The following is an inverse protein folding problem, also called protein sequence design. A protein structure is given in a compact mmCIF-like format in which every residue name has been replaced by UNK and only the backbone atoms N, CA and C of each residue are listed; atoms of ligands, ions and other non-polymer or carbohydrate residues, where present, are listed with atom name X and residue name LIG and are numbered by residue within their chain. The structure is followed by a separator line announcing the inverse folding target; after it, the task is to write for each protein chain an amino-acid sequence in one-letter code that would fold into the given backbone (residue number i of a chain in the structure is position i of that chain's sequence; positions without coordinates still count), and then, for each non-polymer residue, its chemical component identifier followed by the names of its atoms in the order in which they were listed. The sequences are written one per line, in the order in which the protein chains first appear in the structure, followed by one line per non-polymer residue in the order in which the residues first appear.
data_IF_270707599862
#
_entry.id   IF_270707599862
#
_cell.length_a   1.000
_cell.length_b   1.000
_cell.length_c   1.000
_cell.angle_alpha   90.00
_cell.angle_beta   90.00
_cell.angle_gamma   90.00
#
_symmetry.space_group_name_H-M   'P 1'
#
loop_
_entity.id
_entity.type
_entity.pdbx_description
1 polymer ?
#
# COMPACT_ATOMS: atom_id res chain seq x y z
N UNK A 1 -9.33 0.83 29.85
CA UNK A 1 -10.63 0.67 28.60
C UNK A 1 -9.79 -0.15 28.11
N UNK A 2 -10.53 -1.85 27.68
CA UNK A 2 -9.99 -2.91 26.98
C UNK A 2 -10.04 -2.10 25.17
N UNK A 3 -9.12 -2.14 24.74
CA UNK A 3 -8.71 -1.91 23.13
C UNK A 3 -9.95 -3.07 22.59
N UNK A 4 -11.23 -2.51 21.65
CA UNK A 4 -12.02 -3.72 21.09
C UNK A 4 -11.10 -3.76 20.13
N UNK A 5 -11.15 -5.79 20.30
CA UNK A 5 -10.72 -6.00 18.69
C UNK A 5 -11.38 -5.63 17.72
N UNK A 6 -10.40 -5.70 16.75
CA UNK A 6 -10.96 -5.28 15.17
C UNK A 6 -11.97 -6.53 14.73
N UNK A 7 -12.96 -6.77 14.44
CA UNK A 7 -13.98 -7.73 13.70
C UNK A 7 -14.17 -7.92 12.47
N UNK A 8 -14.28 -8.92 11.57
CA UNK A 8 -14.65 -9.29 10.66
C UNK A 8 -15.90 -9.16 10.70
N UNK A 9 -16.38 -8.05 9.05
CA UNK A 9 -17.50 -7.59 8.74
C UNK A 9 -18.06 -6.57 9.82
N UNK A 10 -17.04 -5.85 10.64
CA UNK A 10 -17.58 -4.38 10.83
C UNK A 10 -17.02 -3.70 9.69
N UNK A 11 -18.08 -2.58 10.11
CA UNK A 11 -17.96 -0.99 9.46
C UNK A 11 -16.85 -0.38 10.25
N UNK A 12 -15.49 -0.26 9.07
CA UNK A 12 -14.63 0.77 9.53
C UNK A 12 -15.45 2.19 9.60
N UNK A 13 -14.84 2.50 10.70
CA UNK A 13 -15.60 4.25 10.99
C UNK A 13 -14.82 5.33 10.53
N UNK A 14 -13.63 4.80 9.61
CA UNK A 14 -13.00 5.71 8.66
C UNK A 14 -12.88 5.95 7.37
N UNK A 15 -13.47 6.69 6.64
CA UNK A 15 -13.75 7.43 4.94
C UNK A 15 -12.20 7.48 4.22
N UNK A 16 -12.05 6.62 2.75
CA UNK A 16 -10.65 7.20 2.07
C UNK A 16 -10.91 8.41 1.58
N UNK A 17 -9.97 9.23 2.15
CA UNK A 17 -10.09 10.56 1.79
C UNK A 17 -8.32 10.69 1.16
N UNK A 18 -7.47 12.16 1.58
CA UNK A 18 -6.58 12.36 1.16
C UNK A 18 -4.94 11.80 1.74
N UNK A 19 -5.40 11.00 2.84
CA UNK A 19 -4.42 10.60 3.61
C UNK A 19 -4.74 8.90 4.20
N UNK A 20 -5.98 8.89 3.37
CA UNK A 20 -6.56 7.53 3.80
C UNK A 20 -6.87 6.35 2.69
N UNK A 21 -6.10 4.97 1.95
CA UNK A 21 -6.92 4.66 0.92
C UNK A 21 -6.96 3.25 1.72
N UNK A 22 -7.92 2.50 1.24
CA UNK A 22 -8.46 1.24 0.99
C UNK A 22 -8.27 0.19 0.10
N UNK A 23 -7.76 -0.89 0.49
CA UNK A 23 -7.06 -1.73 -0.67
C UNK A 23 -7.45 -3.02 -0.13
N UNK A 24 -8.17 -4.11 -1.35
CA UNK A 24 -8.34 -5.53 -0.71
C UNK A 24 -7.24 -6.43 -1.01
N UNK A 25 -5.91 -5.69 -1.49
CA UNK A 25 -5.35 -6.88 -2.03
C UNK A 25 -3.96 -6.74 -1.23
N UNK A 26 -3.29 -7.71 -1.50
CA UNK A 26 -1.02 -7.37 -1.01
C UNK A 26 -0.47 -7.44 -2.38
N UNK A 27 -0.75 -7.14 -3.42
CA UNK A 27 0.07 -7.12 -4.48
C UNK A 27 0.64 -5.49 -4.31
N UNK A 28 2.04 -5.51 -4.22
CA UNK A 28 2.70 -4.55 -3.81
C UNK A 28 3.13 -3.43 -5.20
N UNK A 29 3.80 -4.62 -6.22
CA UNK A 29 4.54 -4.35 -7.67
C UNK A 29 3.18 -4.52 -8.57
N UNK A 30 3.39 -3.79 -9.78
CA UNK A 30 3.15 -4.28 -11.47
C UNK A 30 3.24 -5.46 -11.66
N UNK A 31 4.62 -6.28 -11.09
CA UNK A 31 4.93 -7.36 -11.91
C UNK A 31 4.24 -8.11 -11.24
N UNK A 32 3.95 -8.19 -9.94
CA UNK A 32 2.74 -8.82 -9.18
C UNK A 32 1.42 -9.57 -9.81
N UNK A 33 0.95 -8.05 -10.51
CA UNK A 33 -0.50 -8.44 -10.76
C UNK A 33 -0.34 -8.94 -12.11
N UNK A 34 -0.98 -10.04 -11.74
CA UNK A 34 -1.12 -11.43 -13.13
C UNK A 34 -1.44 -10.57 -14.22
N UNK A 35 -1.66 -10.67 -15.56
CA UNK A 35 -1.93 -9.98 -16.65
C UNK A 35 -3.79 -10.15 -17.11
N UNK A 36 -4.25 -11.56 -16.37
CA UNK A 36 -5.64 -11.47 -16.56
C UNK A 36 -6.49 -11.24 -15.33
N UNK A 37 -5.97 -10.28 -14.63
CA UNK A 37 -6.48 -9.23 -13.98
C UNK A 37 -6.64 -7.62 -14.41
N UNK A 38 -6.55 -7.79 -16.06
CA UNK A 38 -6.68 -6.45 -16.85
C UNK A 38 -8.29 -6.72 -17.24
N UNK A 39 -9.11 -6.22 -16.89
CA UNK A 39 -10.37 -6.03 -17.34
C UNK A 39 -10.76 -5.34 -18.33
N UNK A 40 -11.52 -5.15 -19.25
CA UNK A 40 -12.41 -4.39 -20.07
C UNK A 40 -13.50 -3.55 -19.81
N UNK A 41 -13.39 -2.31 -19.40
CA UNK A 41 -14.88 -1.53 -19.46
C UNK A 41 -14.93 -0.71 -20.09
N UNK A 42 -15.96 -0.62 -21.09
CA UNK A 42 -16.26 0.08 -22.14
C UNK A 42 -15.16 0.23 -23.34
N UNK A 43 -14.57 -0.60 -23.36
CA UNK A 43 -13.58 -0.75 -24.15
C UNK A 43 -12.22 -0.24 -23.62
N UNK A 44 -12.04 0.22 -22.49
CA UNK A 44 -10.54 0.43 -21.76
C UNK A 44 -10.16 -0.63 -20.79
N UNK A 45 -8.76 -1.22 -21.03
CA UNK A 45 -8.34 -2.00 -20.14
C UNK A 45 -8.65 -1.17 -18.72
N UNK A 46 -9.01 -1.67 -17.53
CA UNK A 46 -9.11 -0.87 -16.32
C UNK A 46 -7.93 -2.53 -15.40
N UNK A 47 -6.99 -2.33 -15.07
CA UNK A 47 -6.26 -2.99 -13.74
C UNK A 47 -6.06 -2.79 -12.67
N UNK A 48 -6.21 -3.55 -11.31
CA UNK A 48 -5.79 -3.21 -10.42
C UNK A 48 -4.83 -2.91 -10.05
N UNK A 49 -4.74 -1.90 -9.24
CA UNK A 49 -3.20 -1.09 -9.05
C UNK A 49 -2.54 -1.07 -8.02
N UNK A 50 -1.62 -1.14 -8.12
CA UNK A 50 -0.27 -1.85 -7.36
C UNK A 50 -0.48 -0.75 -5.74
N UNK A 51 0.39 -1.21 -5.05
CA UNK A 51 0.45 -0.68 -3.88
C UNK A 51 1.08 0.52 -3.75
N UNK A 52 2.35 -0.10 -4.77
CA UNK A 52 3.40 1.36 -5.09
C UNK A 52 2.52 2.61 -5.81
N UNK A 53 2.23 2.46 -6.41
CA UNK A 53 1.46 4.05 -7.09
C UNK A 53 0.96 4.47 -6.03
N UNK A 54 0.21 4.08 -4.77
CA UNK A 54 -0.21 4.84 -4.02
C UNK A 54 0.68 5.54 -2.58
N UNK A 55 1.90 4.73 -2.99
CA UNK A 55 3.30 5.02 -1.92
C UNK A 55 3.90 6.23 -2.48
N UNK A 56 4.24 5.76 -3.82
CA UNK A 56 4.38 7.33 -4.81
C UNK A 56 3.65 8.33 -4.23
N UNK A 57 2.29 8.20 -4.24
CA UNK A 57 1.00 9.30 -3.86
C UNK A 57 1.47 9.96 -2.99
N UNK A 58 1.56 9.10 -1.59
CA UNK A 58 1.79 9.42 -0.47
C UNK A 58 2.82 9.91 0.16
N UNK A 59 4.54 9.67 -0.42
CA UNK A 59 5.34 10.29 -0.22
C UNK A 59 5.71 11.35 -0.80
N UNK A 60 5.00 11.72 -1.99
CA UNK A 60 4.72 13.42 -3.22
C UNK A 60 3.97 14.03 -2.49
N UNK A 61 3.16 13.51 -1.80
CA UNK A 61 1.84 14.54 -0.71
C UNK A 61 2.10 15.02 0.44
N UNK A 62 1.48 14.56 1.11
CA UNK A 62 1.89 14.93 2.80
C UNK A 62 2.07 13.32 3.90
N UNK A 63 2.02 12.50 2.78
CA UNK A 63 2.05 10.82 3.85
C UNK A 63 0.52 10.93 4.10
N UNK A 64 0.81 9.71 4.44
CA UNK A 64 -0.80 8.31 4.84
C UNK A 64 -0.76 7.33 5.35
N UNK A 65 -2.22 6.40 5.27
CA UNK A 65 -2.14 5.49 5.39
C UNK A 65 -2.73 4.11 4.81
N UNK A 66 -2.15 3.38 4.15
CA UNK A 66 -2.90 2.47 3.49
C UNK A 66 -3.16 1.45 4.55
N UNK A 67 -4.82 0.93 4.64
CA UNK A 67 -5.53 -0.56 5.37
C UNK A 67 -5.50 -1.28 3.91
N UNK A 68 -4.76 -2.21 4.08
CA UNK A 68 -5.03 -3.26 2.98
C UNK A 68 -6.02 -4.56 3.85
N UNK A 69 -7.05 -5.07 3.80
CA UNK A 69 -8.02 -5.90 4.20
C UNK A 69 -9.17 -5.08 4.15
N UNK A 70 -9.62 -3.82 3.77
CA UNK A 70 -10.86 -3.32 4.22
C UNK A 70 -11.43 -2.79 2.49
N UNK A 71 -12.29 -3.27 1.75
CA UNK A 71 -13.01 -3.36 1.15
C UNK A 71 -13.58 -1.34 0.31
N UNK A 72 -14.20 -1.52 -0.65
CA UNK A 72 -15.07 -0.37 -1.22
C UNK A 72 -15.99 0.05 -0.21
N UNK A 73 -17.04 -0.61 0.19
CA UNK A 73 -17.78 -0.35 1.58
C UNK A 73 -17.45 0.13 2.71
N UNK A 74 -15.96 0.22 3.24
CA UNK A 74 -15.39 0.37 4.02
C UNK A 74 -15.81 -0.89 5.29
N UNK A 75 -16.19 -1.91 4.84
CA UNK A 75 -16.29 -2.98 5.65
C UNK A 75 -14.91 -4.43 5.73
N UNK A 76 -14.66 -4.32 6.96
CA UNK A 76 -13.21 -4.83 7.20
C UNK A 76 -13.88 -6.22 6.91
N UNK A 77 -12.64 -6.91 5.43
CA UNK A 77 -12.60 -8.51 5.28
C UNK A 77 -11.24 -9.21 5.88
N UNK A 78 -10.22 -7.92 6.16
CA UNK A 78 -9.02 -8.65 6.41
C UNK A 78 -8.66 -9.94 5.29
N UNK A 79 -7.35 -9.88 5.35
CA UNK A 79 -6.45 -11.01 4.48
C UNK A 79 -6.13 -12.25 5.39
N UNK A 80 -6.13 -13.55 4.80
CA UNK A 80 -5.98 -14.39 5.15
C UNK A 80 -4.33 -14.75 5.25
N UNK A 81 -3.59 -14.66 5.84
CA UNK A 81 -1.90 -15.35 6.28
C UNK A 81 -1.52 -16.07 6.95
N UNK A 82 -0.59 -16.90 6.14
CA UNK A 82 0.01 -17.70 7.12
C UNK A 82 1.50 -16.17 7.92
N UNK A 83 2.08 -17.25 8.85
CA UNK A 83 3.48 -16.63 9.38
C UNK A 83 4.65 -16.67 8.15
N UNK A 84 4.72 -17.10 7.35
CA UNK A 84 5.87 -17.22 5.95
C UNK A 84 4.83 -16.34 5.32
N UNK A 85 3.72 -16.08 4.33
CA UNK A 85 3.51 -14.98 4.00
C UNK A 85 3.03 -13.56 3.96
N UNK A 86 3.65 -13.28 5.57
CA UNK A 86 3.61 -12.28 6.35
C UNK A 86 4.99 -11.29 6.07
N UNK A 87 6.43 -12.31 5.93
CA UNK A 87 7.29 -12.12 5.55
C UNK A 87 7.71 -12.11 4.23
N UNK A 88 7.02 -13.09 3.41
CA UNK A 88 6.88 -12.48 1.79
C UNK A 88 6.49 -11.03 1.14
N UNK A 89 5.47 -11.04 2.11
CA UNK A 89 4.88 -9.63 1.78
C UNK A 89 5.62 -8.32 2.14
N UNK A 90 5.96 -8.25 3.30
CA UNK A 90 7.56 -7.51 3.51
C UNK A 90 8.28 -7.71 2.40
N UNK A 91 9.06 -8.84 2.25
CA UNK A 91 10.12 -8.81 1.51
C UNK A 91 9.65 -8.24 -0.21
N UNK A 92 8.51 -8.65 -0.16
CA UNK A 92 7.80 -8.36 -2.08
C UNK A 92 7.91 -6.78 -1.97
N UNK A 93 6.96 -5.80 -0.35
CA UNK A 93 7.29 -4.64 -0.92
C UNK A 93 8.79 -3.94 -0.56
N UNK A 94 9.34 -4.34 0.76
CA UNK A 94 10.86 -4.43 0.66
C UNK A 94 11.79 -4.17 -1.05
N UNK A 95 11.37 -4.53 -1.51
CA UNK A 95 12.18 -4.89 -2.97
C UNK A 95 10.62 -3.58 -4.16
N UNK A 96 9.88 -4.02 -4.02
CA UNK A 96 9.32 -2.60 -4.33
C UNK A 96 10.29 -1.30 -4.08
N UNK A 97 9.95 -0.67 -2.88
CA UNK A 97 10.75 0.20 -2.46
C UNK A 97 12.00 0.61 -3.00
N UNK A 98 12.53 -0.54 -3.00
CA UNK A 98 14.05 -0.76 -3.28
C UNK A 98 14.24 -0.11 -4.90
N UNK A 99 13.24 -0.28 -5.88
CA UNK A 99 13.08 -0.12 -6.92
C UNK A 99 12.81 1.48 -7.51
N UNK A 100 12.38 2.16 -6.39
CA UNK A 100 12.36 3.60 -6.66
C UNK A 100 12.93 3.77 -7.36
N UNK A 101 12.74 5.68 -7.88
CA UNK A 101 14.13 6.38 -8.03
C UNK A 101 13.53 7.68 -7.32
N UNK A 102 14.20 8.19 -6.58
CA UNK A 102 15.45 7.40 -5.27
C UNK A 102 14.86 6.59 -5.02
N UNK A 103 15.42 5.37 -4.36
CA UNK A 103 15.23 4.55 -3.37
C UNK A 103 14.39 4.54 -2.29
N UNK A 104 13.87 4.54 -1.80
CA UNK A 104 12.60 5.07 -0.58
C UNK A 104 13.30 4.23 0.83
N UNK A 105 13.69 5.44 1.56
CA UNK A 105 14.00 4.81 3.08
C UNK A 105 13.46 3.91 3.88
N UNK A 106 14.13 3.23 4.60
CA UNK A 106 12.78 2.37 5.37
C UNK A 106 11.83 3.12 6.39
N UNK A 107 12.65 4.47 7.09
CA UNK A 107 11.76 4.96 7.65
C UNK A 107 10.63 5.90 6.96
N UNK A 108 10.26 6.34 6.40
CA UNK A 108 9.57 6.62 5.59
C UNK A 108 8.23 5.51 5.34
N UNK A 109 7.87 4.46 5.78
CA UNK A 109 7.17 3.50 4.82
C UNK A 109 7.39 2.33 6.23
N UNK A 110 6.07 2.02 6.94
CA UNK A 110 6.09 1.16 8.37
C UNK A 110 5.18 0.49 8.17
N UNK A 111 5.00 -1.01 8.40
CA UNK A 111 4.21 -1.78 8.41
C UNK A 111 3.88 -2.41 9.46
N UNK A 112 2.52 -2.60 9.74
CA UNK A 112 1.83 -3.84 10.57
C UNK A 112 1.11 -4.35 10.24
N UNK A 113 0.89 -5.45 10.95
CA UNK A 113 -0.25 -6.64 10.99
C UNK A 113 -0.89 -6.54 12.17
N UNK A 114 -2.02 -6.54 12.11
CA UNK A 114 -3.07 -6.42 13.07
C UNK A 114 -3.82 -7.93 13.17
N UNK A 115 -3.88 -8.25 13.72
CA UNK A 115 -4.86 -9.40 13.32
C UNK A 115 -6.43 -9.16 13.76
N UNK A 116 -7.32 -9.88 12.92
CA UNK A 116 -8.50 -10.02 13.35
C UNK A 116 -9.15 -10.85 13.67
N UNK A 117 -10.09 -10.65 14.57
CA UNK A 117 -11.29 -11.76 15.05
C UNK A 117 -12.39 -12.03 14.34
N UNK A 118 -11.98 -13.55 13.75
CA UNK A 118 -13.49 -13.66 12.64
C UNK A 118 -14.19 -15.22 13.52
N UNK A 119 -15.32 -14.15 14.10
CA UNK A 119 -16.33 -14.94 15.10
C UNK A 119 -17.01 -15.97 14.08
N UNK A 120 -16.84 -16.30 12.57
CA UNK A 120 -17.68 -17.07 11.69
C UNK A 120 -16.51 -18.43 11.71
N UNK A 121 -15.24 -18.56 12.10
CA UNK A 121 -14.51 -19.50 12.08
C UNK A 121 -14.43 -20.02 13.48
N UNK A 122 -15.18 -20.15 14.52
CA UNK A 122 -15.08 -20.69 15.48
C UNK A 122 -15.21 -22.50 15.62
N UNK A 123 -13.98 -23.04 15.24
CA UNK A 123 -13.36 -24.56 14.99
C UNK A 123 -14.87 -25.50 16.47
N UNK A 124 -15.05 -24.51 17.13
CA UNK A 124 -16.07 -25.14 17.92
C UNK A 124 -17.45 -25.97 17.60
N UNK A 125 -17.67 -25.95 16.00
CA UNK A 125 -18.55 -26.76 15.29
C UNK A 125 -17.91 -27.82 15.26
N UNK A 126 -18.12 -28.90 16.36
CA UNK A 126 -17.94 -29.97 16.64
C UNK A 126 -18.14 -31.07 15.56
N UNK A 127 -16.60 -31.43 14.58
CA UNK A 127 -16.38 -32.02 13.90
C UNK A 127 -17.26 -33.15 13.76
N UNK A 128 -18.09 -33.60 12.91
CA UNK A 128 -18.98 -34.56 12.89
C UNK A 128 -17.71 -35.77 12.82
N UNK A 129 -17.72 -36.68 13.56
CA UNK A 129 -16.82 -37.94 13.27
C UNK A 129 -16.78 -38.56 12.09
N UNK A 130 -15.66 -39.45 11.64
CA UNK A 130 -15.84 -39.55 10.30
C UNK A 130 -16.48 -41.01 10.37
N UNK A 131 -17.71 -40.96 10.54
CA UNK A 131 -18.27 -42.09 10.37
C UNK A 131 -19.40 -42.03 8.78
N UNK A 132 -18.83 -42.78 8.00
CA UNK A 132 -19.65 -42.87 6.89
C UNK A 132 -19.29 -42.24 5.30
N UNK A 133 -18.02 -42.68 4.59
CA UNK A 133 -18.06 -42.00 3.39
C UNK A 133 -18.65 -43.16 2.38
N UNK A 134 -20.04 -42.45 1.76
CA UNK A 134 -20.93 -43.09 0.62
C UNK A 134 -19.73 -43.21 -0.61
N UNK A 135 -19.60 -44.54 -0.88
CA UNK A 135 -18.52 -44.96 -2.07
C UNK A 135 -19.51 -44.02 -3.32
N UNK A 136 -18.38 -43.64 -4.16
CA UNK A 136 -18.70 -42.80 -5.46
C UNK A 136 -19.23 -43.53 -6.50
N UNK A 137 -20.42 -44.11 -6.58
CA UNK A 137 -21.69 -44.52 -8.01
C UNK A 137 -22.57 -43.45 -7.82
N UNK A 138 -22.46 -42.39 -8.58
CA UNK A 138 -23.59 -42.13 -9.67
C UNK A 138 -23.61 -40.50 -10.17
N UNK A 139 -22.65 -40.01 -11.34
CA UNK A 139 -22.63 -38.76 -11.62
C UNK A 139 -22.53 -39.31 -12.73
N UNK A 140 -23.75 -39.11 -13.63
CA UNK A 140 -23.94 -39.11 -15.04
C UNK A 140 -25.33 -38.95 -15.25
N UNK A 141 -26.07 -37.31 -14.92
CA UNK A 141 -27.11 -36.88 -15.60
C UNK A 141 -27.13 -35.54 -16.01
N UNK A 142 -26.88 -34.88 -17.00
CA UNK A 142 -26.58 -33.85 -17.46
C UNK A 142 -28.02 -33.13 -17.52
N UNK A 143 -27.21 -31.32 -17.35
CA UNK A 143 -28.67 -30.63 -18.30
C UNK A 143 -27.78 -29.32 -19.32
N UNK A 144 -27.03 -29.10 -20.20
CA UNK A 144 -26.71 -28.05 -21.12
C UNK A 144 -27.54 -27.04 -20.24
N UNK A 145 -27.65 -26.09 -20.57
CA UNK A 145 -27.75 -24.60 -20.87
C UNK A 145 -27.40 -23.94 -19.57
N UNK A 146 -26.46 -22.75 -19.98
CA UNK A 146 -26.06 -22.03 -19.07
C UNK A 146 -24.95 -20.89 -19.83
N UNK A 147 -25.29 -20.47 -20.92
CA UNK A 147 -24.49 -19.72 -21.29
C UNK A 147 -23.88 -18.25 -20.52
N UNK A 148 -24.18 -18.19 -19.68
CA UNK A 148 -23.70 -16.63 -18.40
C UNK A 148 -22.56 -17.92 -17.66
N UNK A 149 -22.24 -19.17 -17.74
CA UNK A 149 -21.44 -19.74 -16.53
C UNK A 149 -19.80 -19.77 -17.77
N UNK A 150 -19.80 -19.43 -18.87
CA UNK A 150 -18.46 -19.74 -19.66
C UNK A 150 -17.71 -18.57 -19.66
N UNK A 151 -18.12 -17.24 -18.64
CA UNK A 151 -17.33 -16.35 -17.82
C UNK A 151 -16.47 -17.10 -16.55
N UNK A 152 -16.20 -18.29 -16.36
CA UNK A 152 -16.04 -18.75 -15.17
C UNK A 152 -15.25 -20.34 -15.32
N UNK A 153 -14.35 -20.85 -16.81
CA UNK A 153 -13.95 -22.23 -16.97
C UNK A 153 -12.78 -21.68 -18.00
N UNK A 154 -11.36 -22.67 -18.17
CA UNK A 154 -10.67 -22.99 -17.16
C UNK A 154 -9.36 -22.03 -17.08
N UNK A 155 -8.67 -21.07 -15.84
CA UNK A 155 -7.91 -20.91 -15.65
C UNK A 155 -6.64 -21.75 -15.61
N UNK A 156 -5.82 -21.61 -16.68
CA UNK A 156 -4.88 -22.47 -16.74
C UNK A 156 -4.17 -22.82 -15.86
N UNK A 157 -4.70 -24.09 -15.00
CA UNK A 157 -3.21 -24.31 -14.41
C UNK A 157 -2.28 -24.10 -12.82
N UNK A 158 -2.52 -22.90 -12.84
CA UNK A 158 -2.18 -21.78 -11.68
C UNK A 158 -3.63 -22.02 -10.93
N UNK A 159 -3.19 -22.36 -9.66
CA UNK A 159 -4.27 -22.57 -8.52
C UNK A 159 -4.28 -20.62 -7.89
N UNK A 160 -5.27 -20.34 -7.84
CA UNK A 160 -5.83 -18.69 -7.85
C UNK A 160 -4.90 -18.33 -6.63
N UNK A 161 -4.78 -19.41 -5.38
CA UNK A 161 -4.10 -19.03 -4.49
C UNK A 161 -2.63 -19.01 -4.74
N UNK A 162 -2.03 -19.25 -5.72
CA UNK A 162 -0.60 -18.97 -5.91
C UNK A 162 -0.28 -17.42 -5.85
N UNK A 163 0.31 -17.18 -4.73
CA UNK A 163 0.66 -15.82 -4.36
C UNK A 163 2.29 -15.75 -4.79
N UNK A 164 2.55 -14.68 -5.18
CA UNK A 164 3.71 -14.30 -6.34
C UNK A 164 4.59 -13.53 -5.55
N UNK A 165 5.82 -13.83 -5.25
CA UNK A 165 7.16 -12.88 -4.37
C UNK A 165 7.98 -13.16 -5.80
N UNK A 166 8.29 -11.48 -6.12
CA UNK A 166 9.27 -10.86 -7.35
C UNK A 166 8.58 -11.46 -8.71
N UNK A 167 7.78 -12.07 -8.75
CA UNK A 167 7.30 -12.31 -10.50
C UNK A 167 7.03 -14.23 -10.03
N UNK A 168 7.92 -14.88 -9.43
CA UNK A 168 8.13 -16.30 -8.99
C UNK A 168 6.79 -16.68 -7.79
N UNK A 169 6.48 -17.49 -8.48
CA UNK A 169 5.43 -18.53 -7.42
C UNK A 169 6.06 -19.00 -6.52
N UNK A 170 5.50 -18.36 -5.07
CA UNK A 170 6.11 -19.20 -4.02
C UNK A 170 5.70 -20.24 -3.27
N UNK A 171 6.40 -21.42 -2.60
CA UNK A 171 5.66 -22.49 -2.07
C UNK A 171 5.34 -22.53 -0.77
N UNK A 172 5.00 -21.56 -0.40
CA UNK A 172 4.62 -21.26 1.41
C UNK A 172 3.24 -21.57 1.49
N UNK A 173 2.56 -21.60 0.42
CA UNK A 173 0.97 -22.86 0.17
C UNK A 173 1.32 -24.01 0.77
N UNK A 174 2.02 -24.92 0.77
CA UNK A 174 2.20 -26.09 0.97
C UNK A 174 2.73 -26.81 1.93
N UNK A 175 2.57 -26.06 3.25
CA UNK A 175 2.50 -26.32 4.75
C UNK A 175 1.47 -26.20 5.25
N UNK A 176 1.31 -26.79 5.85
CA UNK A 176 -0.28 -27.03 7.00
C UNK A 176 -0.18 -25.63 7.83
N UNK A 177 0.27 -24.59 7.65
CA UNK A 177 0.25 -23.51 8.47
C UNK A 177 -1.07 -23.13 9.36
N UNK A 178 -1.51 -22.48 10.09
CA UNK A 178 -2.65 -21.89 10.68
C UNK A 178 -2.72 -20.65 10.14
N UNK A 179 -3.83 -20.49 9.20
CA UNK A 179 -3.96 -19.30 8.86
C UNK A 179 -4.92 -18.34 9.87
N UNK A 180 -3.99 -17.13 9.68
CA UNK A 180 -4.87 -16.31 10.38
C UNK A 180 -5.51 -14.70 9.58
N UNK A 181 -6.38 -14.13 9.76
CA UNK A 181 -6.88 -12.88 9.29
C UNK A 181 -6.44 -11.85 9.98
N UNK A 182 -5.56 -10.84 9.48
CA UNK A 182 -5.10 -9.85 9.60
C UNK A 182 -5.93 -8.41 8.12
N UNK A 183 -5.45 -7.33 9.25
CA UNK A 183 -5.59 -6.27 8.71
C UNK A 183 -4.00 -5.40 8.10
N UNK A 184 -3.47 -5.14 6.94
CA UNK A 184 -2.30 -4.69 6.96
C UNK A 184 -2.34 -3.09 7.07
N UNK A 185 -1.47 -2.77 7.88
CA UNK A 185 -1.40 -1.03 7.83
C UNK A 185 -0.33 -0.69 7.87
N UNK A 186 -0.44 0.12 5.86
CA UNK A 186 1.00 0.60 5.65
C UNK A 186 1.08 2.21 5.74
N UNK A 187 1.73 2.78 7.09
CA UNK A 187 2.23 3.46 7.30
C UNK A 187 3.23 4.31 6.19
N UNK A 188 3.01 5.66 5.77
CA UNK A 188 3.74 6.21 4.84
C UNK A 188 4.17 7.86 4.90
N UNK A 189 5.06 8.26 5.17
CA UNK A 189 5.75 9.75 5.99
C UNK A 189 5.85 10.39 4.79
N UNK A 190 5.96 12.01 4.73
CA UNK A 190 6.56 12.52 3.58
C UNK A 190 7.81 12.68 4.19
N UNK A 191 8.88 12.52 2.85
CA UNK A 191 10.05 13.24 2.76
C UNK A 191 10.04 14.89 3.00
N UNK A 192 11.22 14.78 4.28
CA UNK A 192 11.32 16.24 4.57
C UNK A 192 12.12 16.53 3.60
N UNK A 193 12.53 16.42 2.87
CA UNK A 193 13.72 16.91 1.85
C UNK A 193 13.01 17.77 0.69
N UNK A 194 12.10 17.11 0.31
CA UNK A 194 11.25 17.29 -0.96
C UNK A 194 11.61 16.95 -1.86
N UNK A 195 12.15 15.80 -1.30
CA UNK A 195 12.50 14.09 -2.75
C UNK A 195 11.03 14.06 -3.53
N UNK A 196 10.85 14.30 -4.81
CA UNK A 196 9.94 13.29 -5.54
C UNK A 196 10.75 11.93 -6.00
N UNK A 197 9.55 10.90 -5.60
CA UNK A 197 9.54 9.42 -5.79
C UNK A 197 8.87 8.96 -6.82
N UNK A 198 9.61 8.64 -7.73
CA UNK A 198 9.23 7.56 -8.95
C UNK A 198 8.83 6.27 -8.61
N UNK A 199 8.12 5.73 -8.82
CA UNK A 199 7.85 4.43 -8.63
C UNK A 199 8.53 3.30 -9.40
N UNK A 200 8.35 2.10 -9.63
CA UNK A 200 8.81 1.10 -10.05
C UNK A 200 8.98 1.16 -12.00
N UNK A 201 7.73 1.94 -12.07
CA UNK A 201 7.36 2.31 -13.66
C UNK A 201 7.98 3.56 -14.10
N UNK A 202 9.08 4.00 -13.06
CA UNK A 202 9.17 5.55 -13.33
C UNK A 202 8.45 6.98 -13.10
N UNK A 203 7.05 6.58 -13.17
CA UNK A 203 6.29 7.71 -12.91
C UNK A 203 6.33 7.79 -11.18
N UNK A 204 5.93 9.42 -11.32
CA UNK A 204 5.90 10.25 -9.85
C UNK A 204 4.01 10.06 -10.02
N UNK A 205 3.22 9.92 -8.77
CA UNK A 205 2.21 10.00 -8.71
C UNK A 205 2.13 11.02 -7.07
N UNK A 206 0.68 11.76 -7.10
CA UNK A 206 0.41 12.26 -5.93
C UNK A 206 -1.05 12.76 -5.61
N UNK A 207 -1.20 12.44 -4.33
CA UNK A 207 -2.65 12.65 -3.75
C UNK A 207 -3.11 13.79 -4.02
N UNK A 208 -4.40 12.94 -4.51
CA UNK A 208 -5.69 14.65 -4.70
C UNK A 208 -7.08 14.03 -4.46
N UNK A 209 -7.83 14.98 -4.14
CA UNK A 209 -9.44 14.41 -4.09
C UNK A 209 -9.39 13.07 -3.48
N UNK A 210 -8.95 12.17 -2.94
CA UNK A 210 -8.76 10.85 -2.98
C UNK A 210 -7.95 10.04 -4.21
N UNK A 211 -7.78 10.83 -4.79
CA UNK A 211 -7.32 10.19 -6.07
C UNK A 211 -5.85 9.94 -6.65
N UNK A 212 -5.15 9.12 -7.01
CA UNK A 212 -3.64 9.05 -7.20
C UNK A 212 -3.55 9.05 -8.84
N UNK A 213 -3.21 10.30 -9.06
CA UNK A 213 -2.78 10.92 -10.47
C UNK A 213 -1.53 11.51 -10.59
N UNK A 214 -1.03 10.83 -12.06
CA UNK A 214 0.53 11.05 -12.03
C UNK A 214 0.76 12.44 -12.18
N UNK A 215 1.61 12.65 -11.63
CA UNK A 215 2.36 14.21 -12.12
C UNK A 215 3.08 14.33 -13.43
N UNK A 216 2.81 15.50 -14.03
CA UNK A 216 3.19 16.39 -14.83
C UNK A 216 4.46 16.35 -15.08
N UNK A 217 5.54 16.85 -16.05
CA UNK A 217 6.49 17.99 -16.15
C UNK A 217 6.56 19.16 -15.36
N UNK A 218 5.12 19.61 -15.52
CA UNK A 218 4.73 20.86 -14.85
C UNK A 218 4.58 21.41 -13.83
N UNK A 219 3.96 19.45 -13.33
CA UNK A 219 3.94 19.81 -11.39
C UNK A 219 5.02 19.59 -11.14
N UNK A 220 6.05 18.64 -11.51
CA UNK A 220 7.42 18.48 -11.27
C UNK A 220 8.38 19.72 -11.05
N UNK A 221 8.20 20.78 -11.96
CA UNK A 221 8.65 22.24 -11.58
C UNK A 221 7.78 23.03 -11.11
N UNK A 222 6.87 23.16 -10.29
CA UNK A 222 5.98 23.80 -9.56
C UNK A 222 6.63 23.45 -7.91
N UNK A 223 6.40 21.39 -8.17
CA UNK A 223 6.70 21.55 -6.57
C UNK A 223 8.40 21.65 -6.51
N UNK A 224 9.47 21.92 -7.04
CA UNK A 224 11.01 22.67 -7.19
C UNK A 224 11.08 23.71 -6.83
N UNK A 225 9.74 24.77 -7.53
CA UNK A 225 10.01 25.55 -6.90
C UNK A 225 9.25 26.76 -5.79
N UNK A 226 8.71 25.96 -5.17
CA UNK A 226 7.85 26.05 -3.59
C UNK A 226 8.63 25.70 -2.67
N UNK A 227 9.32 24.27 -2.65
CA UNK A 227 10.81 24.16 -1.51
C UNK A 227 11.38 24.95 -1.27
N UNK A 228 12.24 25.95 -2.64
CA UNK A 228 13.14 27.01 -2.68
C UNK A 228 12.79 27.84 -1.72
N UNK A 229 11.41 28.36 -2.35
CA UNK A 229 11.02 29.16 -1.45
C UNK A 229 10.78 29.51 0.02
N UNK A 230 10.23 28.00 0.54
CA UNK A 230 9.96 28.14 2.03
C UNK A 230 10.94 27.66 2.79
N UNK A 231 12.23 27.40 2.05
CA UNK A 231 13.92 27.31 2.38
C UNK A 231 14.68 28.77 2.71
N UNK A 232 14.04 29.57 1.59
CA UNK A 232 14.35 31.12 1.39
C UNK A 232 13.55 32.04 2.17
N UNK A 233 12.29 31.70 2.72
CA UNK A 233 11.80 32.24 3.26
C UNK A 233 11.48 32.19 4.80
N UNK A 234 12.06 31.00 4.90
CA UNK A 234 12.33 30.54 6.78
C UNK A 234 13.29 31.20 7.07
N UNK A 235 14.75 31.60 6.12
CA UNK A 235 15.70 32.05 7.09
C UNK A 235 15.72 33.83 6.90
N UNK A 236 14.60 34.47 5.84
CA UNK A 236 13.97 35.88 6.06
C UNK A 236 13.29 36.19 7.05
N UNK A 237 12.52 35.25 7.29
CA UNK A 237 11.50 35.10 8.73
C UNK A 237 11.87 35.12 9.74
N UNK A 238 13.07 34.29 9.96
CA UNK A 238 14.52 33.83 11.17
C UNK A 238 14.87 35.59 11.72
N UNK A 239 15.61 36.24 10.10
CA UNK A 239 16.35 37.04 10.47
C UNK A 239 15.40 38.35 11.00
N UNK A 240 14.07 37.86 10.57
CA UNK A 240 12.84 39.02 11.05
C UNK A 240 12.66 39.28 12.29
N UNK A 241 12.15 37.89 13.34
CA UNK A 241 12.14 37.44 14.33
C UNK A 241 13.57 37.68 15.37
N UNK A 242 14.72 38.13 15.15
CA UNK A 242 16.30 38.57 15.89
C UNK A 242 15.42 39.74 16.27
N UNK A 243 15.57 39.97 17.27
CA UNK A 243 15.84 41.51 18.03
C UNK A 243 17.07 42.32 17.56
N UNK A 244 16.23 43.75 16.90
CA UNK A 244 17.63 44.44 16.42
C UNK A 244 19.16 44.40 16.84
N UNK A 245 19.04 43.88 18.31
CA UNK A 245 20.28 43.89 18.74
C UNK A 245 20.99 43.22 18.66
N UNK A 246 20.47 41.52 18.28
CA UNK A 246 20.77 40.28 17.93
C UNK A 246 21.87 39.97 16.53
N UNK A 247 20.75 40.81 15.67
CA UNK A 247 20.91 41.33 13.87
C UNK A 247 22.35 41.97 13.83
N UNK A 248 22.38 43.17 14.70
CA UNK A 248 23.82 43.69 14.72
C UNK A 248 25.30 43.53 15.65
N UNK A 249 24.55 42.14 16.35
CA UNK A 249 26.14 41.76 16.93
C UNK A 249 26.31 40.43 15.82
N UNK A 250 25.05 39.87 15.12
CA UNK A 250 25.96 38.60 14.19
C UNK A 250 26.53 39.37 12.86
N UNK A 251 26.21 40.60 12.43
CA UNK A 251 27.06 41.21 11.06
C UNK A 251 28.05 42.01 11.73
N UNK A 252 28.20 42.65 12.68
CA UNK A 252 29.46 42.72 13.71
C UNK A 252 30.85 41.90 13.87
N UNK A 253 30.03 40.40 14.14
CA UNK A 253 30.80 39.60 14.29
C UNK A 253 31.55 39.01 12.72
N UNK A 254 30.33 38.42 11.80
CA UNK A 254 31.10 38.27 10.50
C UNK A 254 31.45 39.14 9.28
N UNK A 255 31.55 40.64 9.38
CA UNK A 255 32.19 41.72 9.16
C UNK A 255 33.81 41.46 9.34
N UNK A 256 33.79 40.96 10.21
CA UNK A 256 35.10 41.42 10.61
C UNK A 256 35.97 40.18 10.42
N UNK A 257 35.42 38.84 9.93
CA UNK A 257 36.15 38.15 9.55
C UNK A 257 36.54 37.87 8.10
N UNK A 258 35.60 39.01 7.29
CA UNK A 258 36.62 38.66 5.76
C UNK A 258 37.69 40.32 5.76
N UNK A 259 38.02 40.66 6.85
CA UNK A 259 38.73 41.81 6.84
C UNK A 259 40.63 41.71 7.41
N UNK A 260 40.02 40.23 7.96
CA UNK A 260 41.60 39.64 8.45
C UNK A 260 41.90 38.66 7.66
N UNK A 261 42.15 38.01 6.66
CA UNK A 261 42.03 37.18 5.64
C UNK A 261 43.06 37.92 4.49
N UNK A 262 43.10 39.30 3.94
CA UNK A 262 43.67 39.89 3.28
C UNK A 262 45.22 39.98 3.10
#
# INVERSE_FOLDING_TARGET
MGHGRIRRGEQCTLDEDVHTEFKMHTMNSLFEIPPYYQAFINGRPVRKQPISKTISAFLNTEGGTIYAGIDDQAVIRGIEMTAPMKDHFILSLNHSLSQFTPPVPPELVQVQFLEIDDPGNNENAEVPSPAEMPTAYDALNGNEDNSEAEFQRPVTKEDPRAHHVLGEACFCDFDYHEYKLYLIVIEVHKSTNGTIYQNEEGLAYRRNNCVNQMMTISDLNTFTQTDLIEETGGWLDWLRKLPLLHLLCWVQKHFREDVNNG
#
